data_IF_647269481159
#
_entry.id   IF_647269481159
#
_cell.length_a   1.000
_cell.length_b   1.000
_cell.length_c   1.000
_cell.angle_alpha   90.00
_cell.angle_beta   90.00
_cell.angle_gamma   90.00
#
_symmetry.space_group_name_H-M   'P 1'
#
loop_
_entity.id
_entity.type
_entity.pdbx_description
1 polymer ?
#
# COMPACT_ATOMS: atom_id res chain seq x y z
N UNK A 1 -8.44 -4.22 -14.68
CA UNK A 1 -8.70 -5.46 -13.84
C UNK A 1 -8.58 -4.73 -12.38
N UNK A 2 -9.20 -5.05 -11.73
CA UNK A 2 -9.37 -5.16 -10.24
C UNK A 2 -8.52 -6.66 -9.38
N UNK A 3 -7.99 -5.75 -8.24
CA UNK A 3 -6.72 -7.62 -7.83
C UNK A 3 -8.00 -8.30 -7.33
N UNK A 4 -8.74 -8.20 -6.55
CA UNK A 4 -9.78 -9.19 -6.20
C UNK A 4 -10.44 -10.09 -7.21
N UNK A 5 -10.61 -9.19 -8.36
CA UNK A 5 -11.48 -10.00 -9.49
C UNK A 5 -10.53 -10.72 -10.19
N UNK A 6 -9.15 -10.69 -10.37
CA UNK A 6 -7.93 -11.45 -10.97
C UNK A 6 -8.02 -12.47 -9.75
N UNK A 7 -7.53 -12.58 -9.00
CA UNK A 7 -8.02 -13.60 -7.83
C UNK A 7 -8.82 -14.89 -7.34
N UNK A 8 -9.66 -13.79 -7.59
CA UNK A 8 -11.10 -15.20 -7.87
C UNK A 8 -10.80 -15.52 -8.45
N UNK A 9 -10.37 -14.95 -10.35
CA UNK A 9 -10.21 -15.92 -11.91
C UNK A 9 -9.06 -16.93 -11.11
N UNK A 10 -8.77 -16.78 -10.77
CA UNK A 10 -6.85 -17.29 -10.35
C UNK A 10 -7.30 -18.69 -9.65
N UNK A 11 -8.38 -18.45 -8.69
CA UNK A 11 -9.11 -19.26 -8.21
C UNK A 11 -10.24 -20.30 -8.54
N UNK A 12 -10.95 -19.83 -9.43
CA UNK A 12 -12.08 -20.35 -9.65
C UNK A 12 -11.92 -21.43 -10.61
N UNK A 13 -13.14 -22.63 -10.75
CA UNK A 13 -12.94 -23.77 -11.56
C UNK A 13 -13.16 -23.24 -12.87
N UNK A 14 -12.10 -24.21 -13.60
CA UNK A 14 -12.31 -23.82 -15.02
C UNK A 14 -11.66 -24.82 -15.94
N UNK A 15 -10.24 -23.97 -16.53
CA UNK A 15 -9.48 -24.54 -17.29
C UNK A 15 -8.24 -25.05 -17.08
N UNK A 16 -7.44 -25.47 -16.18
CA UNK A 16 -6.21 -25.45 -15.84
C UNK A 16 -5.18 -24.70 -16.17
N UNK A 17 -5.35 -24.41 -17.85
CA UNK A 17 -4.03 -23.25 -18.15
C UNK A 17 -5.06 -21.77 -18.57
N UNK A 18 -4.76 -20.60 -17.94
CA UNK A 18 -4.27 -19.24 -18.09
C UNK A 18 -3.29 -18.79 -19.16
N UNK A 19 -4.50 -17.79 -19.96
CA UNK A 19 -3.28 -17.44 -21.04
C UNK A 19 -3.37 -15.80 -20.29
N UNK A 20 -2.54 -14.82 -20.35
CA UNK A 20 -2.03 -13.67 -19.61
C UNK A 20 -1.61 -13.12 -20.43
N UNK A 21 -2.43 -11.73 -20.55
CA UNK A 21 -1.23 -10.67 -21.01
C UNK A 21 -0.66 -9.73 -20.11
N UNK A 22 0.53 -9.84 -20.35
CA UNK A 22 1.85 -8.74 -19.17
C UNK A 22 1.92 -7.66 -20.22
N UNK A 23 2.24 -7.03 -18.61
CA UNK A 23 3.34 -5.30 -19.35
C UNK A 23 4.55 -5.74 -18.54
N UNK A 24 5.53 -5.58 -18.72
CA UNK A 24 6.96 -6.03 -18.37
C UNK A 24 8.05 -5.01 -19.34
N UNK A 25 8.54 -3.69 -18.69
CA UNK A 25 9.36 -2.86 -19.52
C UNK A 25 9.01 -2.34 -20.93
N UNK A 26 8.07 -1.54 -20.26
CA UNK A 26 6.84 -1.20 -21.70
C UNK A 26 6.77 -2.56 -22.60
N UNK A 27 6.57 -3.80 -22.62
CA UNK A 27 6.39 -4.20 -23.57
C UNK A 27 5.55 -5.31 -23.34
N UNK A 28 4.74 -5.99 -23.99
CA UNK A 28 3.31 -6.51 -23.87
C UNK A 28 3.74 -7.69 -24.30
N UNK A 29 3.91 -8.68 -23.18
CA UNK A 29 4.07 -10.10 -23.18
C UNK A 29 2.82 -11.38 -23.12
N UNK A 30 2.94 -12.39 -23.70
CA UNK A 30 1.81 -13.43 -23.63
C UNK A 30 2.48 -14.65 -23.11
N UNK A 31 1.81 -14.33 -21.63
CA UNK A 31 2.51 -15.87 -20.80
C UNK A 31 0.86 -16.96 -20.72
N UNK A 32 1.35 -18.33 -20.41
CA UNK A 32 0.52 -19.64 -20.04
C UNK A 32 0.81 -19.64 -18.45
N UNK A 33 -0.19 -19.24 -18.00
CA UNK A 33 -0.15 -19.86 -16.22
C UNK A 33 -0.79 -21.42 -16.34
N UNK A 34 0.07 -22.07 -15.93
CA UNK A 34 -0.33 -23.44 -15.55
C UNK A 34 -0.96 -23.44 -14.27
N UNK A 35 -2.13 -23.67 -13.64
CA UNK A 35 -2.30 -23.65 -12.59
C UNK A 35 -2.92 -25.18 -12.12
N UNK A 36 -2.57 -25.62 -10.28
CA UNK A 36 -2.40 -27.05 -9.96
C UNK A 36 -3.68 -26.67 -9.23
N UNK A 37 -4.73 -28.40 -9.08
CA UNK A 37 -5.63 -28.18 -8.30
C UNK A 37 -5.69 -28.47 -7.07
N UNK A 38 -6.54 -27.54 -6.64
CA UNK A 38 -7.13 -28.01 -4.92
C UNK A 38 -7.27 -28.57 -4.68
N UNK A 39 -7.35 -29.51 -3.48
CA UNK A 39 -8.10 -30.55 -2.91
C UNK A 39 -9.19 -30.62 -2.56
N UNK A 40 -9.92 -29.24 -2.52
CA UNK A 40 -11.13 -28.63 -2.31
C UNK A 40 -11.82 -28.64 -3.56
N UNK A 41 -11.41 -28.48 -4.65
CA UNK A 41 -12.12 -28.07 -6.00
C UNK A 41 -11.82 -26.77 -6.22
N UNK A 42 -11.64 -26.40 -7.61
CA UNK A 42 -10.75 -25.16 -8.07
C UNK A 42 -8.95 -25.13 -8.00
N UNK A 43 -8.94 -24.28 -8.22
CA UNK A 43 -7.05 -24.17 -8.22
C UNK A 43 -6.33 -23.75 -7.21
N UNK A 44 -4.95 -24.17 -6.61
CA UNK A 44 -4.33 -23.30 -5.52
C UNK A 44 -3.83 -22.04 -5.66
N UNK A 45 -3.01 -21.60 -5.42
CA UNK A 45 -2.94 -20.23 -5.11
C UNK A 45 -1.48 -20.14 -5.91
N UNK A 46 -1.66 -19.29 -7.08
CA UNK A 46 -0.92 -19.78 -8.51
C UNK A 46 0.58 -18.72 -7.85
N UNK A 47 0.86 -17.98 -6.40
CA UNK A 47 2.41 -17.69 -5.91
C UNK A 47 2.25 -16.55 -6.47
N UNK A 48 0.90 -15.55 -7.66
CA UNK A 48 0.84 -14.13 -7.25
C UNK A 48 0.47 -13.32 -6.60
N UNK A 49 1.14 -12.34 -5.67
CA UNK A 49 0.83 -11.48 -4.83
C UNK A 49 0.97 -10.11 -5.23
N UNK A 50 -0.18 -9.14 -5.00
CA UNK A 50 -0.12 -7.81 -5.24
C UNK A 50 0.93 -7.20 -4.37
N UNK A 51 1.62 -6.45 -4.72
CA UNK A 51 2.37 -5.43 -4.34
C UNK A 51 2.35 -4.02 -4.45
N UNK A 52 1.91 -2.87 -3.57
CA UNK A 52 1.48 -1.44 -4.02
C UNK A 52 2.63 -1.42 -5.01
N UNK A 53 2.50 -0.43 -5.92
CA UNK A 53 3.47 -0.26 -7.73
C UNK A 53 4.75 0.60 -6.35
N UNK A 54 4.24 1.53 -5.30
CA UNK A 54 5.54 2.12 -4.72
C UNK A 54 5.35 1.87 -3.15
N UNK A 55 6.59 2.21 -2.84
CA UNK A 55 7.26 1.38 -1.68
C UNK A 55 6.95 2.95 -0.33
N UNK A 56 5.46 2.80 -0.18
CA UNK A 56 4.93 3.77 0.28
C UNK A 56 4.73 3.37 1.73
N UNK A 57 5.23 3.83 3.01
CA UNK A 57 5.39 3.34 4.32
C UNK A 57 4.66 4.84 5.10
N UNK A 58 4.03 4.10 6.47
CA UNK A 58 3.67 4.24 7.59
C UNK A 58 4.42 3.79 8.84
N UNK A 59 4.52 4.84 9.48
CA UNK A 59 5.06 4.81 10.84
C UNK A 59 4.10 4.05 11.62
N UNK A 60 4.48 3.07 12.17
CA UNK A 60 3.28 2.21 12.72
C UNK A 60 3.48 2.56 14.56
N UNK A 61 5.25 2.48 14.86
CA UNK A 61 5.65 2.84 16.09
C UNK A 61 6.74 4.40 16.28
N UNK A 62 6.21 5.29 16.38
CA UNK A 62 6.25 6.34 16.48
C UNK A 62 7.81 6.23 17.55
N UNK A 63 8.02 5.66 18.12
CA UNK A 63 9.70 5.00 18.90
C UNK A 63 10.50 4.44 18.31
N UNK A 64 9.80 3.22 17.21
CA UNK A 64 10.51 2.60 16.22
C UNK A 64 11.62 3.35 15.55
N UNK A 65 12.98 2.03 14.92
CA UNK A 65 13.89 2.96 14.54
C UNK A 65 14.11 3.41 13.43
N UNK A 66 13.33 3.46 12.35
CA UNK A 66 12.50 4.34 11.14
C UNK A 66 12.05 5.68 11.85
N UNK A 67 10.99 5.86 12.62
CA UNK A 67 10.88 6.95 13.38
C UNK A 67 11.58 7.63 13.90
N UNK A 68 12.68 7.18 14.54
CA UNK A 68 13.91 8.42 15.09
C UNK A 68 14.57 8.60 14.02
N UNK A 69 15.01 7.70 13.13
CA UNK A 69 15.88 8.12 12.13
C UNK A 69 14.69 9.47 11.55
N UNK A 70 13.31 9.43 11.69
CA UNK A 70 13.18 10.44 10.48
C UNK A 70 12.20 10.26 9.27
N UNK A 71 12.15 8.96 9.58
CA UNK A 71 11.04 8.56 8.44
C UNK A 71 9.35 9.18 9.33
N UNK A 72 8.76 9.16 7.84
CA UNK A 72 7.50 9.44 8.09
C UNK A 72 6.15 8.72 7.42
N UNK A 73 5.45 9.14 8.11
CA UNK A 73 3.99 8.40 7.42
C UNK A 73 3.68 9.08 5.93
N UNK A 74 3.74 8.34 4.81
CA UNK A 74 3.35 8.71 3.70
C UNK A 74 4.95 9.27 2.25
N UNK A 75 6.03 8.84 3.50
CA UNK A 75 7.26 8.53 2.71
C UNK A 75 7.26 7.77 1.65
N UNK A 76 8.17 7.52 0.43
CA UNK A 76 8.00 6.91 -0.35
C UNK A 76 9.71 6.17 -0.48
N UNK A 77 10.03 5.10 -0.15
CA UNK A 77 11.64 4.66 0.21
C UNK A 77 11.99 4.48 -1.35
N UNK A 78 12.77 5.12 -1.99
CA UNK A 78 13.25 5.10 -3.44
C UNK A 78 14.63 4.33 -3.82
N UNK A 79 15.26 4.57 -2.35
CA UNK A 79 17.03 3.56 -2.48
C UNK A 79 17.42 3.19 -1.03
N UNK A 80 17.88 1.91 -1.05
CA UNK A 80 18.62 1.77 -0.02
C UNK A 80 19.74 1.30 0.21
N UNK A 81 20.73 1.99 0.77
CA UNK A 81 22.18 1.81 0.21
C UNK A 81 22.44 2.57 -0.81
N UNK A 82 22.08 3.43 -1.50
CA UNK A 82 21.93 3.64 -2.70
C UNK A 82 21.51 2.91 -4.04
N UNK A 83 20.69 1.49 -3.62
CA UNK A 83 20.40 0.55 -4.89
C UNK A 83 18.73 1.10 -4.38
N UNK A 84 18.42 1.35 -5.71
CA UNK A 84 16.83 1.64 -6.05
C UNK A 84 16.15 0.69 -6.17
N UNK A 85 15.30 1.44 -5.24
CA UNK A 85 13.67 0.49 -4.89
C UNK A 85 12.67 0.91 -5.46
N UNK A 86 12.04 0.15 -6.72
CA UNK A 86 11.31 0.10 -7.21
C UNK A 86 9.67 0.21 -6.87
N UNK A 87 9.27 -0.54 -5.98
CA UNK A 87 8.01 -0.95 -5.47
C UNK A 87 8.13 -1.65 -4.05
N UNK A 88 7.06 -1.78 -3.54
CA UNK A 88 7.38 -2.42 -1.89
C UNK A 88 7.94 -3.64 -2.21
N UNK A 89 7.67 -4.55 -2.98
CA UNK A 89 8.04 -5.94 -3.33
C UNK A 89 9.87 -6.26 -3.43
N UNK A 90 10.10 -5.29 -3.80
CA UNK A 90 11.88 -4.80 -3.98
C UNK A 90 12.16 -4.37 -2.57
N UNK A 91 11.26 -3.66 -2.06
CA UNK A 91 12.14 -3.09 -0.40
C UNK A 91 12.07 -4.25 0.36
N UNK A 92 10.34 -5.43 0.37
CA UNK A 92 10.73 -6.17 1.69
C UNK A 92 12.08 -7.65 1.33
N UNK A 93 12.05 -7.56 -0.03
CA UNK A 93 12.71 -8.46 -0.42
C UNK A 93 14.75 -7.87 -0.10
N UNK A 94 14.50 -6.73 -0.16
CA UNK A 94 16.27 -5.80 0.22
C UNK A 94 16.55 -5.69 1.74
N UNK A 95 15.28 -5.38 2.49
CA UNK A 95 15.21 -5.16 4.25
C UNK A 95 16.49 -6.60 4.83
N UNK A 96 15.51 -8.01 4.45
CA UNK A 96 16.66 -9.13 4.88
C UNK A 96 17.85 -9.07 4.53
N UNK A 97 18.52 -8.77 3.98
CA UNK A 97 19.98 -8.89 3.56
C UNK A 97 20.81 -7.82 4.14
N UNK A 98 20.10 -7.10 4.76
CA UNK A 98 21.17 -5.75 5.41
C UNK A 98 21.30 -5.59 6.34
N UNK A 99 22.70 -5.47 7.01
CA UNK A 99 23.22 -5.23 8.21
C UNK A 99 22.91 -3.62 8.49
N UNK A 100 22.89 -3.47 9.90
CA UNK A 100 22.59 -1.50 10.51
C UNK A 100 24.46 -1.51 10.69
N UNK A 101 24.71 -0.27 10.16
CA UNK A 101 24.19 0.89 9.78
C UNK A 101 23.98 0.96 8.20
N UNK A 102 22.60 0.96 7.94
CA UNK A 102 22.22 0.91 6.42
C UNK A 102 21.18 2.29 6.02
N UNK A 103 21.36 2.76 4.65
CA UNK A 103 20.86 4.12 4.27
C UNK A 103 19.58 3.90 3.80
N UNK A 104 19.04 4.61 3.65
CA UNK A 104 17.40 4.91 3.45
C UNK A 104 17.35 6.20 2.58
N UNK A 105 17.07 6.03 1.34
CA UNK A 105 16.64 7.37 0.25
C UNK A 105 15.39 7.05 0.46
N UNK A 106 14.63 8.42 0.99
CA UNK A 106 13.20 8.82 1.31
C UNK A 106 12.45 9.58 -0.08
N UNK A 107 11.82 9.86 -0.69
CA UNK A 107 10.49 10.97 -1.18
C UNK A 107 9.61 11.14 -0.54
N UNK A 108 9.96 12.44 0.22
CA UNK A 108 8.72 13.35 1.12
C UNK A 108 7.98 14.27 0.22
N UNK A 109 6.56 13.96 -0.14
CA UNK A 109 6.06 15.39 -0.63
C UNK A 109 5.79 16.77 0.48
N UNK A 110 6.04 17.78 0.09
CA UNK A 110 5.88 18.72 0.63
C UNK A 110 5.57 20.16 -0.34
N UNK A 111 4.74 20.62 0.00
CA UNK A 111 4.14 21.61 -0.22
C UNK A 111 3.88 21.71 -1.98
N UNK A 112 4.06 20.54 -2.21
CA UNK A 112 3.36 20.61 -3.92
C UNK A 112 4.72 20.08 -4.63
N UNK A 113 6.03 19.86 -4.06
CA UNK A 113 7.09 19.73 -4.26
C UNK A 113 7.01 18.03 -3.82
N UNK A 114 8.85 17.75 -3.99
CA UNK A 114 9.07 16.55 -3.68
C UNK A 114 10.60 16.79 -3.10
N UNK A 115 10.75 16.02 -1.85
CA UNK A 115 12.13 16.44 -1.16
C UNK A 115 12.54 15.25 -1.24
N UNK A 116 14.47 15.12 -1.71
CA UNK A 116 14.69 13.66 -1.10
C UNK A 116 15.21 13.81 -0.19
N UNK A 117 15.22 12.69 1.06
CA UNK A 117 15.78 12.61 2.43
C UNK A 117 16.66 11.77 2.56
N UNK A 118 17.57 11.78 3.07
CA UNK A 118 18.79 10.46 3.21
C UNK A 118 18.56 10.54 4.83
N UNK A 119 18.70 9.47 5.42
CA UNK A 119 18.67 8.83 6.72
C UNK A 119 19.23 7.51 6.72
N UNK A 120 19.85 7.50 7.86
CA UNK A 120 20.44 6.27 8.32
C UNK A 120 20.01 5.26 9.55
N UNK A 121 19.66 4.17 9.50
CA UNK A 121 19.23 2.70 10.26
C UNK A 121 20.44 2.51 11.01
N UNK A 122 20.56 2.72 12.45
CA UNK A 122 21.81 2.65 12.79
C UNK A 122 21.66 1.34 13.81
N UNK A 123 21.06 1.47 14.15
CA UNK A 123 20.62 0.24 15.00
C UNK A 123 19.34 -0.39 15.04
N UNK A 124 19.39 -2.14 14.77
CA UNK A 124 17.92 -3.00 14.93
C UNK A 124 18.29 -3.83 15.84
N UNK A 125 16.83 -4.40 16.41
CA UNK A 125 17.06 -5.08 17.06
C UNK A 125 16.06 -6.80 16.24
N UNK A 126 16.77 -7.54 15.52
CA UNK A 126 16.50 -8.56 14.77
C UNK A 126 16.84 -8.42 13.79
N UNK A 127 16.76 -9.64 12.23
CA UNK A 127 16.45 -9.27 10.75
C UNK A 127 16.00 -7.57 10.42
N UNK A 128 16.01 -6.97 9.73
CA UNK A 128 15.63 -6.04 9.08
C UNK A 128 14.07 -6.09 8.05
N UNK A 129 13.31 -5.53 8.65
CA UNK A 129 11.88 -5.86 8.07
C UNK A 129 11.03 -4.67 8.04
N UNK A 130 9.86 -4.58 7.30
CA UNK A 130 8.74 -3.49 7.84
C UNK A 130 8.54 -3.17 8.68
N UNK A 131 8.15 -4.22 9.66
CA UNK A 131 7.94 -4.52 11.38
C UNK A 131 8.97 -4.21 12.26
N UNK A 132 10.33 -4.40 11.83
CA UNK A 132 11.72 -4.35 13.28
C UNK A 132 11.53 -3.38 13.08
N UNK A 133 11.51 -2.47 11.49
CA UNK A 133 11.58 -0.70 11.85
C UNK A 133 10.39 -0.02 12.33
N UNK A 134 9.60 -0.70 12.77
CA UNK A 134 8.45 0.16 12.87
C UNK A 134 7.76 0.62 12.11
N UNK A 135 7.73 0.50 10.85
CA UNK A 135 7.23 0.53 9.58
C UNK A 135 5.70 -0.19 9.21
N UNK A 136 4.76 0.31 8.28
CA UNK A 136 3.82 -0.55 7.41
C UNK A 136 3.91 -0.39 6.32
N UNK A 137 3.55 -1.27 5.03
CA UNK A 137 2.83 -0.82 3.69
C UNK A 137 1.61 0.05 4.27
N UNK A 138 1.51 1.43 3.95
CA UNK A 138 0.21 1.81 3.40
C UNK A 138 0.11 2.52 2.05
N UNK A 139 -0.83 3.25 2.07
CA UNK A 139 -1.65 3.38 0.83
C UNK A 139 -2.54 3.15 0.07
N UNK A 140 -3.82 2.85 0.07
CA UNK A 140 -4.69 2.86 -0.45
C UNK A 140 -5.50 3.94 -1.47
N UNK A 141 -5.72 3.68 -2.62
CA UNK A 141 -6.00 4.36 -3.95
C UNK A 141 -7.21 4.31 -3.85
N UNK A 142 -7.69 5.87 -3.98
CA UNK A 142 -9.10 5.42 -4.22
C UNK A 142 -9.28 5.46 -6.11
N UNK A 143 -10.17 4.44 -6.50
CA UNK A 143 -10.38 4.34 -7.93
C UNK A 143 -11.70 4.91 -8.09
N UNK A 144 -12.49 5.33 -7.64
CA UNK A 144 -13.45 6.05 -7.74
C UNK A 144 -14.40 6.55 -7.07
N UNK A 145 -15.50 7.98 -7.31
CA UNK A 145 -15.68 8.00 -5.99
C UNK A 145 -17.64 8.24 -6.38
N UNK A 146 -18.26 8.14 -6.09
CA UNK A 146 -19.56 8.31 -6.32
C UNK A 146 -20.44 9.89 -6.36
N UNK A 147 -21.30 10.35 -7.22
CA UNK A 147 -21.22 11.49 -7.14
C UNK A 147 -21.97 12.73 -6.31
N UNK A 148 -22.79 11.66 -5.89
CA UNK A 148 -24.00 11.85 -4.73
C UNK A 148 -23.33 11.33 -3.29
N UNK A 149 -22.29 10.77 -2.97
CA UNK A 149 -22.03 9.86 -1.95
C UNK A 149 -21.40 10.85 -0.66
N UNK A 150 -21.28 10.63 0.30
CA UNK A 150 -20.67 11.14 1.62
C UNK A 150 -19.32 11.85 1.22
N UNK A 151 -18.35 10.73 0.58
CA UNK A 151 -16.90 10.60 0.05
C UNK A 151 -17.03 12.16 -1.02
N UNK A 152 -17.86 12.23 -1.68
CA UNK A 152 -17.57 13.40 -2.95
C UNK A 152 -17.59 14.61 -2.30
N UNK A 153 -18.95 14.59 -0.97
CA UNK A 153 -18.94 15.99 0.16
C UNK A 153 -17.94 15.92 0.66
N UNK A 154 -17.03 15.14 1.11
CA UNK A 154 -15.71 15.48 1.92
C UNK A 154 -14.88 16.05 0.80
N UNK A 155 -15.04 15.92 -0.61
CA UNK A 155 -14.29 16.38 -1.16
C UNK A 155 -13.13 15.40 -1.93
N UNK A 156 -13.28 13.71 -1.47
CA UNK A 156 -12.77 13.14 -2.28
C UNK A 156 -12.77 13.02 -4.03
N UNK A 157 -11.51 12.49 -4.24
CA UNK A 157 -11.58 12.25 -5.24
C UNK A 157 -10.73 11.11 -5.99
N UNK A 158 -10.91 10.52 -7.70
CA UNK A 158 -10.45 9.28 -8.04
C UNK A 158 -8.73 9.70 -8.15
N UNK A 159 -7.98 8.76 -7.45
CA UNK A 159 -6.73 8.79 -7.16
C UNK A 159 -5.88 9.11 -6.33
N UNK A 160 -6.86 9.82 -5.11
CA UNK A 160 -6.36 9.71 -3.65
C UNK A 160 -5.94 8.81 -3.37
N UNK A 161 -4.44 8.71 -2.78
CA UNK A 161 -4.60 7.83 -1.86
C UNK A 161 -4.13 7.90 -0.41
N UNK A 162 -4.89 6.82 0.42
CA UNK A 162 -5.44 7.16 1.56
C UNK A 162 -4.13 6.91 2.67
N UNK A 163 -3.75 7.30 3.33
CA UNK A 163 -2.69 6.71 4.22
C UNK A 163 -3.12 6.68 5.44
N UNK A 164 -4.37 7.09 6.47
CA UNK A 164 -4.55 7.15 7.58
C UNK A 164 -6.20 7.43 7.50
N UNK A 165 -6.79 6.15 8.32
CA UNK A 165 -7.98 6.87 8.73
C UNK A 165 -8.20 6.53 10.33
N UNK A 166 -9.25 7.97 11.02
CA UNK A 166 -8.88 7.81 12.27
C UNK A 166 -7.72 8.11 13.32
N UNK A 167 -6.74 8.14 12.72
CA UNK A 167 -5.01 8.00 12.80
C UNK A 167 -5.00 6.83 12.88
N UNK A 168 -5.01 5.70 12.58
CA UNK A 168 -5.16 4.21 12.00
C UNK A 168 -4.50 4.06 10.50
N UNK A 169 -3.57 3.53 10.29
CA UNK A 169 -2.92 2.88 9.25
C UNK A 169 -4.16 2.35 7.94
N UNK A 170 -3.66 3.12 6.88
CA UNK A 170 -4.61 2.42 5.79
C UNK A 170 -3.82 1.32 5.37
N UNK A 171 -3.87 -0.13 5.44
CA UNK A 171 -2.44 -0.96 5.33
C UNK A 171 -3.47 -1.65 3.99
N UNK A 172 -5.06 -1.55 3.88
CA UNK A 172 -5.38 -2.33 3.01
C UNK A 172 -6.93 -1.78 2.99
N UNK A 173 -7.57 -2.08 1.72
CA UNK A 173 -9.04 -1.32 1.25
C UNK A 173 -10.03 -2.39 2.87
N UNK A 174 -9.71 -3.61 3.36
CA UNK A 174 -10.57 -3.95 3.88
C UNK A 174 -10.61 -3.50 5.43
N UNK A 175 -8.75 -3.66 5.42
CA UNK A 175 -9.03 -2.21 6.99
C UNK A 175 -9.72 -1.22 6.78
N UNK A 176 -9.41 -0.34 5.54
CA UNK A 176 -10.20 0.59 5.44
C UNK A 176 -11.59 1.09 5.48
N UNK A 177 -12.15 -0.21 5.30
CA UNK A 177 -14.05 -0.49 5.42
C UNK A 177 -14.45 -0.53 6.50
N UNK A 178 -13.28 -1.63 7.72
CA UNK A 178 -13.97 -2.22 8.30
C UNK A 178 -13.57 -0.52 9.84
N UNK A 179 -12.56 -0.32 9.53
CA UNK A 179 -12.42 1.43 10.31
C UNK A 179 -13.52 2.40 9.81
N UNK A 180 -13.98 2.86 8.76
CA UNK A 180 -15.20 3.64 8.63
C UNK A 180 -16.24 2.80 8.93
N UNK A 181 -17.07 1.47 8.69
CA UNK A 181 -17.94 1.28 9.32
C UNK A 181 -17.81 0.53 10.42
N UNK A 182 -16.72 0.50 11.11
CA UNK A 182 -16.37 0.80 12.65
C UNK A 182 -17.14 1.92 13.46
N UNK A 183 -16.67 2.84 12.66
CA UNK A 183 -17.76 4.41 12.78
C UNK A 183 -18.63 4.13 13.35
N UNK A 184 -20.08 3.47 13.26
CA UNK A 184 -20.95 3.48 13.71
C UNK A 184 -21.39 4.67 12.88
N UNK A 185 -21.69 5.54 11.48
CA UNK A 185 -21.97 6.60 10.95
C UNK A 185 -21.28 8.16 11.74
N UNK A 186 -20.24 8.05 12.96
CA UNK A 186 -19.72 9.18 13.63
C UNK A 186 -18.58 9.50 12.62
N UNK A 187 -18.04 10.68 12.27
CA UNK A 187 -17.59 11.81 11.16
C UNK A 187 -16.37 10.90 11.89
N UNK A 188 -15.38 10.38 10.13
CA UNK A 188 -14.31 10.01 10.23
C UNK A 188 -13.10 10.66 10.14
N UNK A 189 -11.87 11.01 10.25
CA UNK A 189 -11.05 11.86 10.07
C UNK A 189 -9.99 10.93 8.74
N UNK A 190 -9.98 11.55 7.89
CA UNK A 190 -8.96 10.52 6.69
C UNK A 190 -7.63 11.76 6.27
N UNK A 191 -6.36 11.14 6.36
CA UNK A 191 -5.56 11.86 5.62
C UNK A 191 -4.95 10.95 4.60
N UNK A 192 -4.77 11.89 3.70
CA UNK A 192 -4.79 11.20 2.16
C UNK A 192 -3.63 11.83 1.75
N UNK A 193 -2.97 11.80 0.19
CA UNK A 193 -1.99 12.09 -0.51
C UNK A 193 -2.77 12.44 -2.02
N UNK A 194 -2.29 12.95 -2.23
CA UNK A 194 -2.82 13.85 -3.85
C UNK A 194 -1.56 15.01 -4.33
N UNK A 195 -1.83 14.80 -5.60
CA UNK A 195 -0.41 15.65 -6.20
C UNK A 195 0.62 15.62 -5.21
N UNK A 196 1.25 14.54 -4.98
CA UNK A 196 2.16 14.81 -3.87
C UNK A 196 2.22 15.88 -2.62
N UNK A 197 1.17 15.70 -2.11
CA UNK A 197 0.71 16.63 -0.97
C UNK A 197 -0.41 15.87 -0.45
N UNK A 198 0.14 16.12 0.98
CA UNK A 198 -0.59 15.58 2.14
C UNK A 198 -1.84 15.91 2.72
N UNK A 199 -3.03 15.62 2.59
CA UNK A 199 -4.52 16.21 3.12
C UNK A 199 -5.27 15.43 3.90
N UNK A 200 -5.25 16.59 4.93
CA UNK A 200 -6.16 15.86 6.34
C UNK A 200 -7.83 16.24 5.50
N UNK A 201 -8.76 15.54 6.25
CA UNK A 201 -10.03 15.37 5.55
C UNK A 201 -11.12 14.91 7.10
N UNK A 202 -12.24 15.86 7.55
CA UNK A 202 -12.85 15.26 8.07
C UNK A 202 -14.01 14.73 6.79
N UNK A 203 -14.87 13.24 7.60
CA UNK A 203 -16.10 13.03 6.65
C UNK A 203 -17.21 12.38 7.09
N UNK A 204 -18.18 12.60 7.34
CA UNK A 204 -19.20 11.94 7.96
C UNK A 204 -19.90 10.73 6.71
N UNK A 205 -19.89 9.62 7.54
CA UNK A 205 -20.27 8.50 6.69
C UNK A 205 -21.89 8.66 7.46
N UNK A 206 -22.81 8.46 6.98
CA UNK A 206 -24.36 8.66 7.35
C UNK A 206 -24.15 7.25 6.65
N UNK A 207 -24.68 6.32 7.13
CA UNK A 207 -25.22 4.91 7.00
C UNK A 207 -27.01 5.47 6.19
N UNK A 208 -26.60 5.01 5.54
CA UNK A 208 -27.91 4.32 4.51
C UNK A 208 -28.68 3.33 5.31
N UNK A 209 -30.04 4.03 6.39
CA UNK A 209 -30.95 2.88 6.69
C UNK A 209 -31.66 2.30 5.87
N UNK A 210 -31.68 1.08 5.82
CA UNK A 210 -32.10 0.48 4.69
C UNK A 210 -33.98 0.06 4.88
#
# INVERSE_FOLDING_TARGET
WRWDELETRLRAPGEAALALEIERDEQKLDLELVREPAPEGGFQDPGLSWHAPVALVGVRDPQGPAALAGVRTGDRITAVNSVPIANLYGLERALPTLTPPFELELSRPLDGETETIRTTIRELSGAPSLETLGLAAVGVKIAGVEPTSPAKRAGLRSGDVLLRVNGELATSSEAVKDLIWGSGGAPVTLVLQRDSREIGKLHQCKRRRQ
#
